data_IF_495882204670
#
_entry.id   IF_495882204670
#
_cell.length_a   1.000
_cell.length_b   1.000
_cell.length_c   1.000
_cell.angle_alpha   90.00
_cell.angle_beta   90.00
_cell.angle_gamma   90.00
#
_symmetry.space_group_name_H-M   'P 1'
#
loop_
_entity.id
_entity.type
_entity.pdbx_description
1 polymer ?
2 water ?
#
# COMPACT_ATOMS: atom_id res chain seq x y z
N UNK A 29 5.99 -23.50 -30.08
CA UNK A 29 5.68 -24.25 -28.87
C UNK A 29 6.36 -23.63 -27.65
N UNK A 30 5.69 -23.73 -26.50
CA UNK A 30 6.19 -23.15 -25.26
C UNK A 30 6.16 -24.19 -24.16
N UNK A 31 6.89 -23.92 -23.09
CA UNK A 31 6.90 -24.75 -21.89
C UNK A 31 6.39 -23.93 -20.71
N UNK A 32 5.79 -24.63 -19.74
CA UNK A 32 5.17 -23.98 -18.59
C UNK A 32 6.09 -24.07 -17.38
N UNK A 33 6.34 -22.92 -16.74
CA UNK A 33 7.08 -22.84 -15.50
C UNK A 33 6.21 -22.09 -14.49
N UNK A 34 6.12 -22.63 -13.28
CA UNK A 34 5.31 -22.04 -12.23
C UNK A 34 6.19 -21.38 -11.18
N UNK A 35 5.68 -20.28 -10.61
CA UNK A 35 6.44 -19.46 -9.66
C UNK A 35 5.53 -19.13 -8.48
N UNK A 36 6.01 -19.39 -7.27
CA UNK A 36 5.28 -19.03 -6.06
C UNK A 36 5.60 -17.59 -5.66
N UNK A 37 4.62 -16.95 -5.03
CA UNK A 37 4.76 -15.55 -4.65
C UNK A 37 4.95 -15.40 -3.15
N UNK A 38 5.88 -14.54 -2.71
CA UNK A 38 6.02 -14.27 -1.28
C UNK A 38 4.85 -13.51 -0.68
N UNK A 39 3.97 -12.95 -1.49
CA UNK A 39 2.81 -12.21 -1.02
C UNK A 39 1.56 -12.73 -1.71
N UNK A 40 0.53 -13.05 -0.92
CA UNK A 40 -0.71 -13.55 -1.49
C UNK A 40 -1.41 -12.49 -2.34
N UNK A 41 -1.32 -11.22 -1.94
CA UNK A 41 -1.93 -10.16 -2.70
C UNK A 41 -1.07 -9.68 -3.86
N UNK A 42 -1.00 -10.48 -4.92
CA UNK A 42 -0.20 -10.16 -6.10
C UNK A 42 -1.08 -10.27 -7.34
N UNK A 43 -1.16 -9.19 -8.11
CA UNK A 43 -1.85 -9.19 -9.39
C UNK A 43 -0.84 -8.85 -10.48
N UNK A 44 -1.28 -9.04 -11.73
CA UNK A 44 -0.40 -8.86 -12.88
C UNK A 44 -1.25 -8.57 -14.11
N UNK A 45 -0.76 -7.68 -14.96
CA UNK A 45 -1.39 -7.49 -16.26
C UNK A 45 -1.36 -8.81 -17.02
N UNK A 46 -2.51 -9.18 -17.59
CA UNK A 46 -2.58 -10.45 -18.30
C UNK A 46 -1.65 -10.41 -19.52
N UNK A 47 -0.89 -11.49 -19.69
CA UNK A 47 0.11 -11.51 -20.74
C UNK A 47 1.26 -10.56 -20.52
N UNK A 48 1.77 -10.49 -19.29
CA UNK A 48 2.92 -9.66 -18.99
C UNK A 48 4.20 -10.37 -19.38
N UNK A 49 5.19 -9.60 -19.81
CA UNK A 49 6.39 -10.17 -20.39
C UNK A 49 7.29 -10.80 -19.33
N UNK A 50 7.95 -11.90 -19.71
CA UNK A 50 8.95 -12.57 -18.90
C UNK A 50 10.28 -12.44 -19.63
N UNK A 51 11.27 -11.85 -18.97
CA UNK A 51 12.54 -11.52 -19.60
C UNK A 51 13.69 -12.24 -18.92
N UNK A 52 14.80 -12.33 -19.64
CA UNK A 52 16.04 -12.89 -19.11
C UNK A 52 17.20 -12.24 -19.84
N UNK A 53 17.96 -11.41 -19.13
CA UNK A 53 19.13 -10.71 -19.67
C UNK A 53 18.75 -9.85 -20.87
N UNK A 54 17.72 -9.02 -20.70
CA UNK A 54 17.33 -8.02 -21.67
C UNK A 54 16.32 -8.49 -22.72
N UNK A 55 16.40 -9.75 -23.14
CA UNK A 55 15.51 -10.28 -24.16
C UNK A 55 14.32 -10.97 -23.50
N UNK A 56 13.16 -10.88 -24.16
CA UNK A 56 11.96 -11.52 -23.65
C UNK A 56 11.99 -13.01 -23.97
N UNK A 57 11.65 -13.83 -22.97
CA UNK A 57 11.66 -15.28 -23.14
C UNK A 57 10.27 -15.89 -23.04
N UNK A 58 9.25 -15.13 -22.65
CA UNK A 58 7.91 -15.67 -22.59
C UNK A 58 6.92 -14.67 -22.04
N UNK A 59 5.80 -15.20 -21.55
CA UNK A 59 4.75 -14.39 -20.96
C UNK A 59 4.06 -15.19 -19.86
N UNK A 60 3.49 -14.46 -18.90
CA UNK A 60 2.70 -15.08 -17.83
C UNK A 60 1.27 -15.23 -18.32
N UNK A 61 0.71 -16.42 -18.12
CA UNK A 61 -0.60 -16.77 -18.68
C UNK A 61 -1.72 -16.74 -17.65
N UNK A 62 -1.45 -17.15 -16.41
CA UNK A 62 -2.51 -17.25 -15.42
C UNK A 62 -1.90 -17.15 -14.02
N UNK A 63 -2.73 -16.73 -13.07
CA UNK A 63 -2.38 -16.68 -11.66
C UNK A 63 -3.44 -17.46 -10.88
N UNK A 64 -2.99 -18.44 -10.10
CA UNK A 64 -3.87 -19.25 -9.27
C UNK A 64 -3.72 -18.86 -7.82
N UNK A 65 -4.85 -18.60 -7.15
CA UNK A 65 -4.82 -18.18 -5.75
C UNK A 65 -5.43 -19.24 -4.85
N UNK A 66 -4.80 -20.41 -4.78
CA UNK A 66 -5.28 -21.47 -3.90
C UNK A 66 -4.88 -21.16 -2.46
N UNK A 67 -5.88 -20.92 -1.61
CA UNK A 67 -5.60 -20.54 -0.24
C UNK A 67 -5.13 -19.10 -0.16
N UNK A 68 -4.12 -18.87 0.68
CA UNK A 68 -3.49 -17.55 0.82
C UNK A 68 -2.09 -17.53 0.21
N UNK A 69 -1.94 -18.18 -0.95
CA UNK A 69 -0.69 -18.21 -1.67
C UNK A 69 -0.97 -18.00 -3.15
N UNK A 70 -0.07 -17.30 -3.83
CA UNK A 70 -0.21 -16.99 -5.25
C UNK A 70 0.85 -17.73 -6.04
N UNK A 71 0.42 -18.34 -7.15
CA UNK A 71 1.31 -19.10 -8.03
C UNK A 71 1.18 -18.55 -9.45
N UNK A 72 2.28 -18.04 -9.99
CA UNK A 72 2.30 -17.57 -11.37
C UNK A 72 2.53 -18.74 -12.32
N UNK A 73 1.78 -18.76 -13.42
CA UNK A 73 1.94 -19.76 -14.46
C UNK A 73 2.56 -19.09 -15.67
N UNK A 74 3.87 -19.31 -15.86
CA UNK A 74 4.58 -18.73 -16.99
C UNK A 74 4.51 -19.66 -18.20
N UNK A 75 4.76 -19.08 -19.37
CA UNK A 75 4.86 -19.83 -20.62
C UNK A 75 6.01 -19.24 -21.41
N UNK A 76 7.14 -19.95 -21.46
CA UNK A 76 8.35 -19.47 -22.10
C UNK A 76 8.68 -20.36 -23.28
N UNK A 77 9.37 -19.78 -24.27
CA UNK A 77 9.69 -20.50 -25.49
C UNK A 77 10.56 -21.72 -25.20
N UNK A 78 10.39 -22.75 -26.02
CA UNK A 78 11.12 -24.00 -25.82
C UNK A 78 12.63 -23.77 -25.93
N UNK A 79 13.05 -23.07 -26.98
CA UNK A 79 14.46 -22.81 -27.20
C UNK A 79 15.09 -21.76 -26.31
N UNK A 80 14.36 -21.23 -25.34
CA UNK A 80 14.87 -20.22 -24.44
C UNK A 80 15.31 -20.76 -23.09
N UNK A 81 14.77 -21.91 -22.67
CA UNK A 81 15.11 -22.45 -21.36
C UNK A 81 16.50 -23.05 -21.32
N UNK A 82 17.09 -23.36 -22.48
CA UNK A 82 18.45 -23.86 -22.49
C UNK A 82 19.46 -22.84 -22.04
N UNK A 83 19.13 -21.55 -22.18
CA UNK A 83 20.01 -20.47 -21.73
C UNK A 83 19.77 -20.08 -20.28
N UNK A 84 18.58 -20.33 -19.75
CA UNK A 84 18.23 -19.97 -18.38
C UNK A 84 18.69 -21.10 -17.46
N UNK A 85 19.61 -20.84 -16.53
CA UNK A 85 20.02 -21.90 -15.59
C UNK A 85 18.87 -22.33 -14.70
N UNK A 86 18.93 -23.57 -14.23
CA UNK A 86 17.86 -24.11 -13.40
C UNK A 86 17.78 -23.44 -12.04
N UNK A 87 18.88 -22.86 -11.55
CA UNK A 87 18.93 -22.21 -10.25
C UNK A 87 18.86 -20.69 -10.34
N UNK A 88 18.24 -20.17 -11.40
CA UNK A 88 18.11 -18.73 -11.56
C UNK A 88 16.99 -18.20 -10.67
N UNK A 89 17.23 -17.01 -10.10
CA UNK A 89 16.23 -16.37 -9.26
C UNK A 89 15.29 -15.50 -10.10
N UNK A 90 14.24 -15.02 -9.47
CA UNK A 90 13.20 -14.24 -10.14
C UNK A 90 13.08 -12.89 -9.45
N UNK A 91 13.11 -11.82 -10.25
CA UNK A 91 12.86 -10.47 -9.77
C UNK A 91 11.56 -9.97 -10.39
N UNK A 92 10.69 -9.41 -9.54
CA UNK A 92 9.38 -8.92 -9.97
C UNK A 92 9.24 -7.49 -9.49
N UNK A 93 9.25 -6.54 -10.43
CA UNK A 93 9.10 -5.13 -10.11
C UNK A 93 7.62 -4.73 -10.21
N UNK A 94 7.17 -3.93 -9.25
CA UNK A 94 5.79 -3.51 -9.25
C UNK A 94 5.56 -2.37 -8.27
N UNK A 95 4.28 -2.10 -8.03
CA UNK A 95 3.87 -1.04 -7.12
C UNK A 95 2.81 -1.56 -6.17
N UNK A 96 2.63 -0.86 -5.05
CA UNK A 96 1.55 -1.14 -4.12
C UNK A 96 0.32 -0.36 -4.56
N UNK A 97 -0.74 -1.08 -4.90
CA UNK A 97 -1.97 -0.49 -5.42
C UNK A 97 -3.14 -0.95 -4.54
N UNK A 98 -4.28 -0.30 -4.76
CA UNK A 98 -5.49 -0.59 -4.00
C UNK A 98 -6.29 -1.66 -4.73
N UNK A 99 -6.47 -2.81 -4.10
CA UNK A 99 -7.24 -3.90 -4.67
C UNK A 99 -8.69 -3.86 -4.24
N UNK A 100 -9.51 -3.13 -5.00
CA UNK A 100 -10.92 -2.97 -4.66
C UNK A 100 -11.66 -4.30 -4.76
N UNK A 101 -12.64 -4.48 -3.88
CA UNK A 101 -13.44 -5.70 -3.83
C UNK A 101 -14.94 -5.46 -3.96
N UNK A 102 -15.43 -4.29 -3.56
CA UNK A 102 -16.87 -4.03 -3.63
C UNK A 102 -17.10 -2.53 -3.73
N UNK A 103 -18.21 -2.16 -4.38
CA UNK A 103 -18.65 -0.79 -4.49
C UNK A 103 -19.98 -0.66 -3.77
N UNK A 104 -20.14 0.42 -3.00
CA UNK A 104 -21.38 0.64 -2.27
C UNK A 104 -21.76 2.11 -2.35
N UNK A 105 -23.04 2.37 -2.63
CA UNK A 105 -23.60 3.71 -2.57
C UNK A 105 -24.06 4.00 -1.15
N UNK A 106 -23.66 5.16 -0.64
CA UNK A 106 -23.96 5.57 0.73
C UNK A 106 -25.01 6.68 0.69
N UNK A 107 -26.09 6.58 1.45
CA UNK A 107 -27.06 7.68 1.51
C UNK A 107 -26.42 8.92 2.11
N UNK A 108 -26.67 10.09 1.54
CA UNK A 108 -26.02 11.32 2.03
C UNK A 108 -26.64 11.84 3.32
N UNK A 109 -26.23 13.05 3.71
CA UNK A 109 -26.81 13.70 4.89
C UNK A 109 -28.32 13.85 4.74
N UNK A 110 -28.75 14.46 3.65
CA UNK A 110 -30.18 14.58 3.32
C UNK A 110 -30.37 14.15 1.88
N UNK A 111 -31.05 13.04 1.62
CA UNK A 111 -31.17 12.55 0.24
C UNK A 111 -32.06 13.46 -0.59
N UNK A 112 -31.62 13.72 -1.82
CA UNK A 112 -32.41 14.53 -2.75
C UNK A 112 -33.51 13.69 -3.39
N UNK A 113 -34.68 14.27 -3.63
CA UNK A 113 -35.79 13.47 -4.20
C UNK A 113 -35.54 13.01 -5.62
N UNK A 114 -34.70 13.70 -6.38
CA UNK A 114 -34.40 13.28 -7.75
C UNK A 114 -33.48 12.07 -7.72
N UNK A 115 -33.85 10.95 -8.34
CA UNK A 115 -32.99 9.75 -8.28
C UNK A 115 -31.78 9.86 -9.18
N UNK A 116 -30.94 8.82 -9.17
CA UNK A 116 -29.79 8.79 -10.06
C UNK A 116 -30.24 8.76 -11.51
N UNK A 117 -29.64 9.61 -12.34
CA UNK A 117 -30.02 9.61 -13.74
C UNK A 117 -29.17 8.60 -14.52
N UNK A 118 -29.70 8.08 -15.62
CA UNK A 118 -28.90 7.17 -16.45
C UNK A 118 -27.66 7.88 -17.00
N UNK A 119 -26.57 7.12 -17.12
CA UNK A 119 -25.29 7.62 -17.62
C UNK A 119 -24.74 8.75 -16.76
N UNK A 120 -25.10 8.75 -15.47
CA UNK A 120 -24.55 9.74 -14.55
C UNK A 120 -23.10 9.40 -14.22
N UNK A 121 -22.40 10.37 -13.67
CA UNK A 121 -20.99 10.23 -13.33
C UNK A 121 -20.75 10.81 -11.94
N UNK A 122 -20.29 9.96 -11.02
CA UNK A 122 -19.91 10.40 -9.68
C UNK A 122 -18.41 10.67 -9.69
N UNK A 123 -18.04 11.92 -9.42
CA UNK A 123 -16.65 12.35 -9.48
C UNK A 123 -15.84 11.66 -8.39
N UNK A 124 -14.51 11.74 -8.54
CA UNK A 124 -13.60 11.14 -7.58
C UNK A 124 -13.69 11.79 -6.21
N UNK A 125 -14.15 13.04 -6.14
CA UNK A 125 -14.30 13.70 -4.84
C UNK A 125 -15.37 13.05 -3.99
N UNK A 126 -16.39 12.46 -4.62
CA UNK A 126 -17.46 11.78 -3.92
C UNK A 126 -17.18 10.29 -3.71
N UNK A 127 -15.94 9.87 -3.88
CA UNK A 127 -15.54 8.47 -3.73
C UNK A 127 -14.67 8.34 -2.49
N UNK A 128 -14.92 7.30 -1.71
CA UNK A 128 -14.21 7.03 -0.46
C UNK A 128 -13.59 5.65 -0.54
N UNK A 129 -12.26 5.59 -0.47
CA UNK A 129 -11.52 4.34 -0.52
C UNK A 129 -11.19 3.90 0.90
N UNK A 130 -11.76 2.78 1.33
CA UNK A 130 -11.61 2.28 2.69
C UNK A 130 -10.98 0.89 2.66
N UNK A 131 -10.09 0.65 3.63
CA UNK A 131 -9.51 -0.67 3.84
C UNK A 131 -10.43 -1.51 4.71
N UNK A 132 -10.60 -2.78 4.33
CA UNK A 132 -11.49 -3.66 5.06
C UNK A 132 -10.77 -4.33 6.21
N UNK A 133 -11.55 -4.78 7.20
CA UNK A 133 -11.01 -5.38 8.40
C UNK A 133 -10.78 -6.87 8.21
N UNK A 134 -9.82 -7.42 8.95
CA UNK A 134 -9.50 -8.83 8.91
C UNK A 134 -9.38 -9.38 10.32
N UNK A 135 -9.97 -10.55 10.53
CA UNK A 135 -9.93 -11.21 11.84
C UNK A 135 -8.79 -12.21 11.91
N UNK B 22 -32.73 5.52 -29.54
CA UNK B 22 -32.50 4.16 -29.09
C UNK B 22 -33.74 3.28 -29.31
N UNK B 23 -33.55 1.98 -29.13
CA UNK B 23 -34.62 1.00 -29.30
C UNK B 23 -34.70 0.13 -28.07
N UNK B 24 -35.92 -0.30 -27.75
CA UNK B 24 -36.17 -1.01 -26.49
C UNK B 24 -35.49 -2.38 -26.50
N UNK B 25 -34.81 -2.70 -25.41
CA UNK B 25 -34.16 -3.98 -25.28
C UNK B 25 -35.14 -5.09 -24.97
N UNK B 26 -34.65 -6.33 -25.12
CA UNK B 26 -35.51 -7.50 -24.90
C UNK B 26 -35.91 -7.60 -23.43
N UNK B 27 -34.93 -7.81 -22.55
CA UNK B 27 -35.21 -7.99 -21.13
C UNK B 27 -33.92 -7.78 -20.36
N UNK B 28 -34.04 -7.75 -19.04
CA UNK B 28 -32.90 -7.61 -18.12
C UNK B 28 -32.08 -6.37 -18.44
N UNK B 29 -32.77 -5.24 -18.66
CA UNK B 29 -32.09 -4.00 -18.98
C UNK B 29 -31.42 -3.41 -17.75
N UNK B 30 -30.20 -2.91 -17.93
CA UNK B 30 -29.46 -2.26 -16.86
C UNK B 30 -28.90 -0.93 -17.38
N UNK B 31 -28.75 0.03 -16.47
CA UNK B 31 -28.21 1.33 -16.80
C UNK B 31 -26.76 1.42 -16.35
N UNK B 32 -25.95 2.12 -17.15
CA UNK B 32 -24.53 2.29 -16.84
C UNK B 32 -24.29 3.59 -16.09
N UNK B 33 -23.41 3.54 -15.10
CA UNK B 33 -23.00 4.72 -14.33
C UNK B 33 -21.50 4.62 -14.10
N UNK B 34 -20.81 5.74 -14.26
CA UNK B 34 -19.36 5.77 -14.19
C UNK B 34 -18.89 6.35 -12.85
N UNK B 35 -17.75 5.84 -12.38
CA UNK B 35 -17.15 6.26 -11.11
C UNK B 35 -15.69 6.59 -11.37
N UNK B 36 -15.28 7.81 -11.02
CA UNK B 36 -13.88 8.21 -11.12
C UNK B 36 -13.13 7.80 -9.86
N UNK B 37 -11.99 7.15 -10.04
CA UNK B 37 -11.19 6.70 -8.91
C UNK B 37 -10.31 7.85 -8.40
N UNK B 38 -10.33 8.15 -7.10
CA UNK B 38 -9.46 9.22 -6.59
C UNK B 38 -8.00 8.85 -6.64
N UNK B 39 -7.65 7.57 -6.46
CA UNK B 39 -6.29 7.08 -6.54
C UNK B 39 -6.14 6.28 -7.83
N UNK B 40 -5.26 6.75 -8.72
CA UNK B 40 -4.98 6.00 -9.94
C UNK B 40 -4.29 4.68 -9.62
N UNK B 41 -4.31 3.78 -10.59
CA UNK B 41 -3.76 2.46 -10.39
C UNK B 41 -4.63 1.50 -9.62
N UNK B 42 -5.88 1.86 -9.36
CA UNK B 42 -6.80 0.95 -8.70
C UNK B 42 -7.10 -0.24 -9.60
N UNK B 43 -7.23 -1.42 -9.01
CA UNK B 43 -7.66 -2.61 -9.71
C UNK B 43 -8.92 -3.14 -9.04
N UNK B 44 -9.75 -3.80 -9.83
CA UNK B 44 -11.02 -4.34 -9.36
C UNK B 44 -10.99 -5.86 -9.40
N UNK B 45 -11.54 -6.49 -8.37
CA UNK B 45 -11.59 -7.94 -8.29
C UNK B 45 -12.66 -8.49 -9.23
N UNK B 46 -12.39 -9.68 -9.78
CA UNK B 46 -13.34 -10.33 -10.66
C UNK B 46 -14.66 -10.58 -9.94
N UNK B 47 -15.76 -10.27 -10.61
CA UNK B 47 -17.08 -10.48 -10.04
C UNK B 47 -17.42 -9.53 -8.90
N UNK B 48 -16.97 -8.28 -8.98
CA UNK B 48 -17.28 -7.30 -7.95
C UNK B 48 -18.71 -6.81 -8.11
N UNK B 49 -19.39 -6.66 -6.98
CA UNK B 49 -20.80 -6.27 -6.95
C UNK B 49 -20.95 -4.83 -6.47
N UNK B 50 -22.14 -4.29 -6.69
CA UNK B 50 -22.51 -2.95 -6.23
C UNK B 50 -23.71 -3.08 -5.31
N UNK B 51 -23.61 -2.51 -4.12
CA UNK B 51 -24.65 -2.61 -3.12
C UNK B 51 -25.15 -1.22 -2.72
N UNK B 52 -26.34 -1.20 -2.14
CA UNK B 52 -26.94 0.03 -1.60
C UNK B 52 -27.78 -0.34 -0.41
N UNK B 53 -27.30 0.02 0.79
CA UNK B 53 -27.98 -0.30 2.05
C UNK B 53 -28.20 -1.80 2.20
N UNK B 54 -27.18 -2.58 1.84
CA UNK B 54 -27.20 -4.02 2.04
C UNK B 54 -27.77 -4.83 0.90
N UNK B 55 -28.33 -4.19 -0.12
CA UNK B 55 -28.97 -4.88 -1.24
C UNK B 55 -28.09 -4.74 -2.48
N UNK B 56 -27.79 -5.86 -3.11
CA UNK B 56 -27.02 -5.84 -4.35
C UNK B 56 -27.87 -5.26 -5.48
N UNK B 57 -27.38 -4.19 -6.09
CA UNK B 57 -28.13 -3.49 -7.14
C UNK B 57 -27.44 -3.55 -8.49
N UNK B 58 -26.20 -3.99 -8.57
CA UNK B 58 -25.52 -4.06 -9.85
C UNK B 58 -24.20 -4.78 -9.74
N UNK B 59 -23.36 -4.56 -10.76
CA UNK B 59 -22.03 -5.14 -10.79
C UNK B 59 -21.10 -4.22 -11.56
N UNK B 60 -19.80 -4.46 -11.43
CA UNK B 60 -18.79 -3.70 -12.13
C UNK B 60 -18.44 -4.45 -13.40
N UNK B 61 -18.68 -3.83 -14.56
CA UNK B 61 -18.48 -4.48 -15.85
C UNK B 61 -17.08 -4.20 -16.41
N UNK B 62 -16.77 -2.93 -16.65
CA UNK B 62 -15.51 -2.54 -17.27
C UNK B 62 -14.73 -1.61 -16.36
N UNK B 63 -13.46 -1.42 -16.69
CA UNK B 63 -12.58 -0.50 -16.00
C UNK B 63 -11.49 -0.06 -16.96
N UNK B 64 -11.36 1.25 -17.18
CA UNK B 64 -10.43 1.79 -18.16
C UNK B 64 -9.44 2.73 -17.49
N UNK B 65 -8.19 2.65 -17.92
CA UNK B 65 -7.13 3.54 -17.45
C UNK B 65 -6.75 4.48 -18.58
N UNK B 66 -6.72 5.77 -18.28
CA UNK B 66 -6.35 6.79 -19.27
C UNK B 66 -5.55 7.88 -18.56
N UNK B 67 -4.24 7.90 -18.78
CA UNK B 67 -3.39 8.86 -18.12
C UNK B 67 -3.12 8.50 -16.67
N UNK B 68 -3.50 9.39 -15.77
CA UNK B 68 -3.34 9.19 -14.32
C UNK B 68 -4.68 9.15 -13.61
N UNK B 69 -5.69 8.59 -14.27
CA UNK B 69 -7.00 8.43 -13.66
C UNK B 69 -7.64 7.15 -14.17
N UNK B 70 -8.28 6.43 -13.26
CA UNK B 70 -9.00 5.19 -13.58
C UNK B 70 -10.50 5.43 -13.41
N UNK B 71 -11.27 4.94 -14.37
CA UNK B 71 -12.73 5.06 -14.33
C UNK B 71 -13.36 3.68 -14.29
N UNK B 72 -14.41 3.55 -13.50
CA UNK B 72 -15.18 2.32 -13.37
C UNK B 72 -16.52 2.49 -14.09
N UNK B 73 -16.95 1.43 -14.78
CA UNK B 73 -18.26 1.40 -15.41
C UNK B 73 -19.12 0.38 -14.67
N UNK B 74 -20.19 0.86 -14.03
CA UNK B 74 -21.11 0.01 -13.30
C UNK B 74 -22.34 -0.29 -14.15
N UNK B 75 -23.05 -1.34 -13.76
CA UNK B 75 -24.26 -1.78 -14.46
C UNK B 75 -25.35 -2.03 -13.41
N UNK B 76 -26.10 -0.98 -13.08
CA UNK B 76 -27.17 -1.06 -12.09
C UNK B 76 -28.48 -1.39 -12.80
N UNK B 77 -29.32 -2.19 -12.14
CA UNK B 77 -30.62 -2.53 -12.70
C UNK B 77 -31.45 -1.26 -12.87
N UNK B 78 -32.32 -1.27 -13.89
CA UNK B 78 -33.16 -0.11 -14.18
C UNK B 78 -34.07 0.20 -13.00
N UNK B 79 -34.68 -0.83 -12.40
CA UNK B 79 -35.58 -0.61 -11.29
C UNK B 79 -34.88 -0.22 -10.00
N UNK B 80 -33.60 -0.55 -9.87
CA UNK B 80 -32.89 -0.24 -8.63
C UNK B 80 -32.38 1.19 -8.60
N UNK B 81 -32.14 1.81 -9.76
CA UNK B 81 -31.64 3.18 -9.79
C UNK B 81 -32.70 4.21 -9.42
N UNK B 82 -33.98 3.82 -9.36
CA UNK B 82 -35.00 4.73 -8.89
C UNK B 82 -35.00 4.95 -7.38
N UNK B 83 -34.22 4.16 -6.65
CA UNK B 83 -34.14 4.28 -5.20
C UNK B 83 -32.87 4.96 -4.71
N UNK B 84 -31.84 5.04 -5.55
CA UNK B 84 -30.57 5.64 -5.16
C UNK B 84 -30.65 7.15 -5.38
N UNK B 85 -30.38 7.96 -4.36
CA UNK B 85 -30.41 9.41 -4.55
C UNK B 85 -29.30 9.88 -5.47
N UNK B 86 -29.59 10.95 -6.22
CA UNK B 86 -28.61 11.48 -7.16
C UNK B 86 -27.41 12.11 -6.46
N UNK B 87 -27.54 12.47 -5.19
CA UNK B 87 -26.45 13.09 -4.43
C UNK B 87 -25.77 12.10 -3.49
N UNK B 88 -25.91 10.80 -3.75
CA UNK B 88 -25.28 9.79 -2.91
C UNK B 88 -23.80 9.68 -3.23
N UNK B 89 -23.04 9.17 -2.26
CA UNK B 89 -21.60 8.98 -2.40
C UNK B 89 -21.28 7.51 -2.65
N UNK B 90 -19.99 7.25 -2.89
CA UNK B 90 -19.51 5.92 -3.21
C UNK B 90 -18.44 5.53 -2.20
N UNK B 91 -18.54 4.31 -1.68
CA UNK B 91 -17.58 3.77 -0.73
C UNK B 91 -17.03 2.47 -1.32
N UNK B 92 -15.72 2.45 -1.58
CA UNK B 92 -15.06 1.30 -2.21
C UNK B 92 -14.15 0.64 -1.18
N UNK B 93 -14.46 -0.60 -0.84
CA UNK B 93 -13.66 -1.38 0.09
C UNK B 93 -12.62 -2.20 -0.66
N UNK B 94 -11.53 -2.53 0.01
CA UNK B 94 -10.49 -3.33 -0.60
C UNK B 94 -9.25 -3.36 0.28
N UNK B 95 -8.20 -3.96 -0.26
CA UNK B 95 -6.92 -4.07 0.42
C UNK B 95 -5.81 -3.60 -0.50
N UNK B 96 -4.69 -3.20 0.12
CA UNK B 96 -3.49 -2.87 -0.64
C UNK B 96 -2.79 -4.14 -1.06
N UNK B 97 -2.56 -4.29 -2.37
CA UNK B 97 -1.92 -5.45 -2.96
C UNK B 97 -0.72 -5.00 -3.77
N UNK B 98 0.04 -5.96 -4.26
CA UNK B 98 1.25 -5.70 -5.05
C UNK B 98 0.91 -5.85 -6.53
N UNK B 99 0.91 -4.74 -7.25
CA UNK B 99 0.61 -4.75 -8.67
C UNK B 99 1.86 -4.82 -9.54
N UNK B 100 2.16 -6.02 -10.03
CA UNK B 100 3.39 -6.25 -10.77
C UNK B 100 3.18 -6.07 -12.26
N UNK B 101 4.22 -5.62 -12.95
CA UNK B 101 4.17 -5.38 -14.38
C UNK B 101 5.00 -6.36 -15.21
N UNK B 102 6.06 -6.92 -14.65
CA UNK B 102 6.96 -7.78 -15.41
C UNK B 102 7.52 -8.87 -14.51
N UNK B 103 8.11 -9.88 -15.16
CA UNK B 103 8.83 -10.95 -14.48
C UNK B 103 10.17 -11.10 -15.17
N UNK B 104 11.24 -11.25 -14.38
CA UNK B 104 12.58 -11.37 -14.94
C UNK B 104 13.36 -12.44 -14.20
N UNK B 105 14.01 -13.32 -14.95
CA UNK B 105 14.96 -14.27 -14.37
C UNK B 105 16.33 -13.61 -14.23
N UNK B 106 16.97 -13.84 -13.11
CA UNK B 106 18.25 -13.22 -12.77
C UNK B 106 19.33 -14.31 -12.80
N UNK B 107 20.45 -14.10 -13.48
CA UNK B 107 21.52 -15.10 -13.48
C UNK B 107 22.10 -15.27 -12.09
N UNK B 108 22.18 -16.49 -11.59
CA UNK B 108 22.75 -16.71 -10.26
C UNK B 108 24.25 -16.46 -10.25
N UNK B 109 24.79 -16.31 -9.05
CA UNK B 109 26.22 -16.04 -8.90
C UNK B 109 27.06 -17.22 -9.38
N UNK B 110 26.65 -18.43 -9.03
CA UNK B 110 27.28 -19.66 -9.55
C UNK B 110 26.22 -20.47 -10.28
N UNK B 111 26.13 -20.35 -11.61
CA UNK B 111 25.03 -20.99 -12.33
C UNK B 111 25.18 -22.50 -12.37
N UNK B 112 24.03 -23.16 -12.57
CA UNK B 112 23.87 -24.60 -12.67
C UNK B 112 24.06 -25.08 -14.09
N UNK B 113 24.74 -26.21 -14.29
CA UNK B 113 24.91 -26.74 -15.65
C UNK B 113 23.60 -27.13 -16.31
N UNK B 114 22.73 -27.84 -15.58
CA UNK B 114 21.44 -28.24 -16.13
C UNK B 114 20.57 -27.01 -16.36
N UNK B 115 20.03 -26.82 -17.56
CA UNK B 115 19.12 -25.69 -17.81
C UNK B 115 17.81 -25.84 -17.07
N UNK B 116 16.94 -24.85 -17.16
CA UNK B 116 15.64 -24.90 -16.50
C UNK B 116 14.79 -26.01 -17.13
N UNK B 117 14.30 -26.93 -16.29
CA UNK B 117 13.58 -28.08 -16.78
C UNK B 117 12.21 -27.67 -17.34
N UNK B 118 11.69 -28.42 -18.31
CA UNK B 118 10.43 -28.02 -18.96
C UNK B 118 9.24 -27.88 -18.02
N UNK B 119 9.25 -28.56 -16.87
CA UNK B 119 8.19 -28.46 -15.87
C UNK B 119 8.83 -28.12 -14.52
N UNK B 120 9.35 -26.90 -14.41
CA UNK B 120 10.05 -26.45 -13.22
C UNK B 120 9.13 -25.60 -12.34
N UNK B 121 9.51 -25.50 -11.07
CA UNK B 121 8.80 -24.67 -10.10
C UNK B 121 9.80 -23.81 -9.36
N UNK B 122 9.54 -22.50 -9.32
CA UNK B 122 10.40 -21.55 -8.63
C UNK B 122 9.76 -21.27 -7.27
N UNK B 123 10.46 -21.64 -6.20
CA UNK B 123 9.95 -21.43 -4.85
C UNK B 123 9.85 -19.95 -4.53
N UNK B 124 9.01 -19.64 -3.54
CA UNK B 124 8.80 -18.24 -3.16
C UNK B 124 10.06 -17.61 -2.57
N UNK B 125 10.92 -18.42 -1.95
CA UNK B 125 12.16 -17.89 -1.39
C UNK B 125 13.13 -17.44 -2.46
N UNK B 126 12.93 -17.86 -3.71
CA UNK B 126 13.78 -17.47 -4.83
C UNK B 126 13.24 -16.26 -5.58
N UNK B 127 12.18 -15.63 -5.07
CA UNK B 127 11.54 -14.49 -5.73
C UNK B 127 11.88 -13.23 -4.97
N UNK B 128 12.13 -12.15 -5.71
CA UNK B 128 12.50 -10.86 -5.15
C UNK B 128 11.51 -9.81 -5.63
N UNK B 129 10.75 -9.23 -4.70
CA UNK B 129 9.76 -8.21 -5.01
C UNK B 129 10.36 -6.83 -4.79
N UNK B 130 10.42 -6.04 -5.85
CA UNK B 130 11.00 -4.70 -5.81
C UNK B 130 9.97 -3.67 -6.23
N UNK B 131 10.09 -2.46 -5.68
CA UNK B 131 9.23 -1.36 -6.04
C UNK B 131 9.84 -0.56 -7.18
N UNK B 132 8.99 -0.15 -8.13
CA UNK B 132 9.48 0.60 -9.28
C UNK B 132 9.88 2.02 -8.89
N UNK B 133 10.66 2.65 -9.76
CA UNK B 133 11.11 4.02 -9.58
C UNK B 133 10.27 4.98 -10.41
N UNK B 134 10.10 6.19 -9.91
CA UNK B 134 9.35 7.22 -10.61
C UNK B 134 9.97 8.60 -10.39
N UNK C 22 -0.96 40.42 32.84
CA UNK C 22 0.05 39.78 32.01
C UNK C 22 -0.04 38.27 32.12
N UNK C 23 -0.95 37.80 32.98
CA UNK C 23 -1.18 36.38 33.16
C UNK C 23 -1.70 35.75 31.87
N UNK C 24 -0.88 34.89 31.25
CA UNK C 24 -1.23 34.30 29.96
C UNK C 24 -2.36 33.29 30.05
N UNK C 25 -2.85 32.97 31.24
CA UNK C 25 -3.94 32.02 31.41
C UNK C 25 -3.45 30.63 31.76
N UNK C 26 -4.41 29.78 32.12
CA UNK C 26 -4.15 28.41 32.50
C UNK C 26 -4.42 27.49 31.31
N UNK C 27 -3.53 26.51 31.12
CA UNK C 27 -3.69 25.56 30.04
C UNK C 27 -4.72 24.49 30.41
N UNK C 28 -5.53 24.09 29.44
CA UNK C 28 -6.61 23.16 29.71
C UNK C 28 -6.08 21.75 29.92
N UNK C 29 -6.77 21.01 30.79
CA UNK C 29 -6.38 19.63 31.08
C UNK C 29 -6.82 18.71 29.95
N UNK C 30 -6.03 17.66 29.73
CA UNK C 30 -6.32 16.66 28.71
C UNK C 30 -6.46 15.29 29.36
N UNK C 31 -7.31 14.46 28.77
CA UNK C 31 -7.55 13.10 29.23
C UNK C 31 -7.16 12.11 28.15
N UNK C 32 -6.78 10.91 28.58
CA UNK C 32 -6.31 9.88 27.66
C UNK C 32 -7.48 9.02 27.18
N UNK C 33 -7.32 8.48 25.97
CA UNK C 33 -8.30 7.57 25.38
C UNK C 33 -7.60 6.75 24.30
N UNK C 34 -7.81 5.43 24.32
CA UNK C 34 -7.13 4.54 23.42
C UNK C 34 -8.05 4.12 22.26
N UNK C 35 -7.44 3.87 21.11
CA UNK C 35 -8.15 3.43 19.91
C UNK C 35 -7.41 2.24 19.33
N UNK C 36 -8.09 1.10 19.23
CA UNK C 36 -7.49 -0.08 18.64
C UNK C 36 -7.42 0.06 17.13
N UNK C 37 -6.31 -0.42 16.55
CA UNK C 37 -6.15 -0.24 15.11
C UNK C 37 -6.51 -1.52 14.37
N UNK C 38 -7.21 -1.39 13.23
CA UNK C 38 -7.46 -2.59 12.41
C UNK C 38 -6.18 -3.21 11.86
N UNK C 39 -5.31 -2.40 11.28
CA UNK C 39 -4.04 -2.87 10.76
C UNK C 39 -2.97 -2.79 11.83
N UNK C 40 -2.21 -3.88 11.99
CA UNK C 40 -1.12 -3.88 12.97
C UNK C 40 0.03 -2.98 12.52
N UNK C 41 0.22 -2.84 11.22
CA UNK C 41 1.25 -1.95 10.71
C UNK C 41 0.75 -0.54 10.51
N UNK C 42 0.62 0.21 11.60
CA UNK C 42 0.12 1.58 11.57
C UNK C 42 1.19 2.52 12.11
N UNK C 43 1.38 3.64 11.42
CA UNK C 43 2.35 4.66 11.81
C UNK C 43 1.65 6.01 11.77
N UNK C 44 1.79 6.78 12.85
CA UNK C 44 1.20 8.10 12.97
C UNK C 44 2.28 9.17 12.90
N UNK C 45 1.95 10.30 12.29
CA UNK C 45 2.88 11.42 12.23
C UNK C 45 3.05 12.03 13.62
N UNK C 46 4.04 12.92 13.73
CA UNK C 46 4.30 13.59 15.01
C UNK C 46 3.17 14.56 15.32
N UNK C 47 2.52 14.37 16.47
CA UNK C 47 1.46 15.27 16.90
C UNK C 47 0.31 15.36 15.92
N UNK C 48 -0.14 14.23 15.38
CA UNK C 48 -1.23 14.23 14.43
C UNK C 48 -2.51 14.73 15.08
N UNK C 49 -3.30 15.50 14.34
CA UNK C 49 -4.49 16.11 14.88
C UNK C 49 -5.58 15.07 15.15
N UNK C 50 -6.38 15.33 16.17
CA UNK C 50 -7.59 14.57 16.46
C UNK C 50 -8.74 15.57 16.40
N UNK C 51 -9.61 15.42 15.41
CA UNK C 51 -10.65 16.40 15.13
C UNK C 51 -12.03 15.79 15.33
N UNK C 52 -13.02 16.67 15.44
CA UNK C 52 -14.42 16.28 15.57
C UNK C 52 -15.28 17.43 15.11
N UNK C 53 -16.09 17.20 14.06
CA UNK C 53 -16.94 18.23 13.47
C UNK C 53 -16.11 19.43 12.99
N UNK C 54 -14.95 19.15 12.40
CA UNK C 54 -14.12 20.18 11.80
C UNK C 54 -13.17 20.88 12.73
N UNK C 55 -13.43 20.88 14.03
CA UNK C 55 -12.57 21.56 15.01
C UNK C 55 -11.67 20.52 15.67
N UNK C 56 -10.44 20.92 15.97
CA UNK C 56 -9.47 20.02 16.57
C UNK C 56 -9.74 19.90 18.07
N UNK C 57 -9.71 18.66 18.58
CA UNK C 57 -10.02 18.38 19.97
C UNK C 57 -8.88 17.66 20.70
N UNK C 58 -7.81 17.30 19.99
CA UNK C 58 -6.71 16.62 20.66
C UNK C 58 -5.62 16.26 19.68
N UNK C 59 -4.62 15.55 20.21
CA UNK C 59 -3.46 15.11 19.44
C UNK C 59 -3.22 13.62 19.69
N UNK C 60 -2.33 13.06 18.87
CA UNK C 60 -1.89 11.67 19.02
C UNK C 60 -0.53 11.70 19.71
N UNK C 61 -0.48 11.24 20.96
CA UNK C 61 0.75 11.28 21.74
C UNK C 61 1.58 10.02 21.55
N UNK C 62 1.01 8.87 21.88
CA UNK C 62 1.75 7.61 21.86
C UNK C 62 1.00 6.59 21.00
N UNK C 63 1.75 5.59 20.52
CA UNK C 63 1.20 4.48 19.76
C UNK C 63 2.06 3.24 20.02
N UNK C 64 1.47 2.25 20.67
CA UNK C 64 2.21 1.06 21.10
C UNK C 64 1.76 -0.16 20.33
N UNK C 65 2.68 -1.11 20.17
CA UNK C 65 2.44 -2.35 19.44
C UNK C 65 2.71 -3.53 20.36
N UNK C 66 1.78 -4.48 20.40
CA UNK C 66 1.94 -5.71 21.18
C UNK C 66 1.40 -6.86 20.36
N UNK C 67 2.30 -7.76 19.92
CA UNK C 67 1.87 -8.84 19.05
C UNK C 67 1.49 -8.30 17.68
N UNK C 68 0.36 -8.79 17.15
CA UNK C 68 -0.18 -8.31 15.90
C UNK C 68 -1.30 -7.29 16.11
N UNK C 69 -1.22 -6.53 17.20
CA UNK C 69 -2.16 -5.45 17.47
C UNK C 69 -1.42 -4.12 17.52
N UNK C 70 -2.20 -3.04 17.58
CA UNK C 70 -1.66 -1.69 17.67
C UNK C 70 -2.74 -0.78 18.21
N UNK C 71 -2.40 0.00 19.24
CA UNK C 71 -3.35 0.90 19.88
C UNK C 71 -2.78 2.32 19.90
N UNK C 72 -3.65 3.29 19.68
CA UNK C 72 -3.28 4.70 19.72
C UNK C 72 -3.54 5.27 21.12
N UNK C 73 -2.72 6.24 21.51
CA UNK C 73 -2.93 6.99 22.74
C UNK C 73 -3.25 8.43 22.35
N UNK C 74 -4.49 8.84 22.61
CA UNK C 74 -4.96 10.17 22.26
C UNK C 74 -5.08 11.01 23.52
N UNK C 75 -4.58 12.25 23.45
CA UNK C 75 -4.74 13.23 24.52
C UNK C 75 -5.77 14.25 24.04
N UNK C 76 -6.99 14.14 24.56
CA UNK C 76 -8.11 14.98 24.15
C UNK C 76 -8.40 15.99 25.26
N UNK C 77 -8.60 17.24 24.87
CA UNK C 77 -8.95 18.28 25.83
C UNK C 77 -10.24 17.90 26.55
N UNK C 78 -10.25 18.10 27.87
CA UNK C 78 -11.40 17.73 28.67
C UNK C 78 -12.62 18.59 28.36
N UNK C 79 -12.40 19.82 27.89
CA UNK C 79 -13.52 20.69 27.60
C UNK C 79 -14.35 20.22 26.43
N UNK C 80 -13.70 19.85 25.33
CA UNK C 80 -14.40 19.35 24.16
C UNK C 80 -14.72 17.87 24.23
N UNK C 81 -14.18 17.14 25.22
CA UNK C 81 -14.47 15.72 25.33
C UNK C 81 -15.89 15.44 25.81
N UNK C 82 -16.57 16.45 26.36
CA UNK C 82 -17.98 16.31 26.69
C UNK C 82 -18.92 16.48 25.51
N UNK C 83 -18.42 17.00 24.39
CA UNK C 83 -19.21 17.18 23.19
C UNK C 83 -19.14 15.98 22.26
N UNK C 84 -18.45 14.92 22.64
CA UNK C 84 -18.26 13.72 21.82
C UNK C 84 -19.11 12.60 22.42
N UNK C 85 -20.03 12.00 21.66
CA UNK C 85 -20.80 10.88 22.19
C UNK C 85 -19.90 9.68 22.50
N UNK C 86 -20.35 8.85 23.44
CA UNK C 86 -19.55 7.71 23.86
C UNK C 86 -19.44 6.67 22.75
N UNK C 87 -20.51 6.46 22.00
CA UNK C 87 -20.53 5.45 20.94
C UNK C 87 -20.06 5.99 19.60
N UNK C 88 -19.39 7.14 19.59
CA UNK C 88 -18.91 7.72 18.34
C UNK C 88 -17.83 6.85 17.71
N UNK C 89 -17.75 6.90 16.39
CA UNK C 89 -16.75 6.17 15.63
C UNK C 89 -15.61 7.08 15.21
N UNK C 90 -14.52 6.47 14.78
CA UNK C 90 -13.29 7.19 14.46
C UNK C 90 -12.87 6.86 13.03
N UNK C 91 -12.46 7.89 12.29
CA UNK C 91 -12.02 7.75 10.91
C UNK C 91 -10.57 8.20 10.81
N UNK C 92 -9.71 7.33 10.28
CA UNK C 92 -8.28 7.59 10.17
C UNK C 92 -7.92 7.68 8.69
N UNK C 93 -7.62 8.89 8.22
CA UNK C 93 -7.17 9.08 6.85
C UNK C 93 -5.66 8.95 6.77
N UNK C 94 -5.18 8.37 5.68
CA UNK C 94 -3.76 8.18 5.52
C UNK C 94 -3.41 7.65 4.14
N UNK C 95 -2.16 7.21 4.01
CA UNK C 95 -1.66 6.68 2.75
C UNK C 95 -0.76 5.49 3.03
N UNK C 96 -0.52 4.70 1.98
CA UNK C 96 0.36 3.55 2.08
C UNK C 96 1.81 3.99 1.94
N UNK C 97 2.66 3.55 2.87
CA UNK C 97 4.06 3.94 2.91
C UNK C 97 4.92 2.68 3.06
N UNK C 98 6.22 2.85 2.84
CA UNK C 98 7.19 1.76 2.90
C UNK C 98 7.92 1.83 4.23
N UNK C 99 7.69 0.84 5.10
CA UNK C 99 8.35 0.78 6.38
C UNK C 99 9.65 0.02 6.34
N UNK C 100 10.76 0.74 6.18
CA UNK C 100 12.07 0.12 6.05
C UNK C 100 12.56 -0.44 7.37
N UNK C 101 13.36 -1.51 7.28
CA UNK C 101 13.92 -2.17 8.45
C UNK C 101 15.43 -2.25 8.47
N UNK C 102 16.09 -2.18 7.31
CA UNK C 102 17.55 -2.31 7.27
C UNK C 102 18.06 -1.69 5.98
N UNK C 103 19.36 -1.36 6.00
CA UNK C 103 20.07 -0.84 4.84
C UNK C 103 21.24 -1.76 4.55
N UNK C 104 21.44 -2.09 3.27
CA UNK C 104 22.52 -2.98 2.87
C UNK C 104 23.18 -2.44 1.62
N UNK C 105 24.50 -2.38 1.64
CA UNK C 105 25.28 -2.05 0.45
C UNK C 105 25.51 -3.32 -0.37
N UNK C 106 25.10 -3.30 -1.63
CA UNK C 106 25.23 -4.45 -2.52
C UNK C 106 26.49 -4.26 -3.35
N UNK C 107 27.38 -5.26 -3.42
CA UNK C 107 28.56 -5.12 -4.26
C UNK C 107 28.19 -5.10 -5.72
N UNK C 108 28.90 -4.31 -6.53
CA UNK C 108 28.63 -4.25 -7.97
C UNK C 108 29.22 -5.46 -8.67
N UNK C 109 29.02 -5.50 -9.99
CA UNK C 109 29.60 -6.58 -10.79
C UNK C 109 31.13 -6.50 -10.76
N UNK C 110 31.67 -5.32 -11.06
CA UNK C 110 33.11 -5.06 -10.97
C UNK C 110 33.30 -3.81 -10.13
N UNK C 111 34.06 -3.87 -9.04
CA UNK C 111 34.20 -2.71 -8.16
C UNK C 111 35.22 -1.71 -8.68
N UNK C 112 34.93 -0.43 -8.48
CA UNK C 112 35.90 0.60 -8.79
C UNK C 112 37.05 0.56 -7.79
N UNK C 113 38.26 0.98 -8.19
CA UNK C 113 39.39 0.91 -7.25
C UNK C 113 39.22 1.82 -6.04
N UNK C 114 38.59 2.97 -6.22
CA UNK C 114 38.41 3.89 -5.10
C UNK C 114 37.26 3.42 -4.22
N UNK C 115 37.42 3.39 -2.91
CA UNK C 115 36.36 2.93 -2.02
C UNK C 115 35.29 4.00 -1.84
N UNK C 116 34.28 3.67 -1.05
CA UNK C 116 33.23 4.64 -0.73
C UNK C 116 33.83 5.81 0.01
N UNK C 117 33.62 7.01 -0.51
CA UNK C 117 34.26 8.20 0.05
C UNK C 117 33.41 8.77 1.20
N UNK C 118 34.05 9.41 2.18
CA UNK C 118 33.29 10.09 3.22
C UNK C 118 32.39 11.19 2.64
N UNK C 119 31.28 11.42 3.32
CA UNK C 119 30.25 12.38 2.86
C UNK C 119 29.70 11.99 1.48
N UNK C 120 29.70 10.69 1.18
CA UNK C 120 29.14 10.23 -0.09
C UNK C 120 27.63 10.43 -0.13
N UNK C 121 27.10 10.61 -1.33
CA UNK C 121 25.66 10.77 -1.55
C UNK C 121 25.21 9.72 -2.54
N UNK C 122 24.66 8.61 -2.04
CA UNK C 122 24.15 7.57 -2.91
C UNK C 122 22.84 8.03 -3.54
N UNK C 123 22.83 8.14 -4.87
CA UNK C 123 21.65 8.62 -5.56
C UNK C 123 20.50 7.62 -5.47
N UNK C 124 19.29 8.13 -5.69
CA UNK C 124 18.10 7.28 -5.57
C UNK C 124 18.05 6.19 -6.63
N UNK C 125 18.63 6.45 -7.81
CA UNK C 125 18.62 5.44 -8.87
C UNK C 125 19.42 4.21 -8.47
N UNK C 126 20.37 4.36 -7.56
CA UNK C 126 21.18 3.25 -7.08
C UNK C 126 20.58 2.57 -5.85
N UNK C 127 19.31 2.83 -5.55
CA UNK C 127 18.64 2.28 -4.38
C UNK C 127 17.56 1.31 -4.84
N UNK C 128 17.47 0.17 -4.17
CA UNK C 128 16.54 -0.89 -4.49
C UNK C 128 15.69 -1.19 -3.27
N UNK C 129 14.38 -0.98 -3.39
CA UNK C 129 13.45 -1.22 -2.30
C UNK C 129 12.82 -2.59 -2.47
N UNK C 130 13.17 -3.51 -1.58
CA UNK C 130 12.70 -4.90 -1.63
C UNK C 130 11.66 -5.13 -0.55
N UNK C 131 10.70 -6.01 -0.84
CA UNK C 131 9.71 -6.43 0.13
C UNK C 131 10.15 -7.69 0.84
N UNK C 132 9.93 -7.74 2.15
CA UNK C 132 10.39 -8.85 2.96
C UNK C 132 9.43 -10.04 2.85
N UNK C 133 9.99 -11.25 2.94
CA UNK C 133 9.23 -12.48 2.82
C UNK C 133 8.61 -12.85 4.17
N UNK C 134 7.72 -13.83 4.14
CA UNK C 134 7.06 -14.32 5.34
C UNK C 134 6.82 -15.82 5.26
N UNK D 28 36.65 4.31 17.58
CA UNK D 28 35.23 4.16 17.23
C UNK D 28 34.81 5.25 16.25
N UNK D 29 35.71 5.60 15.33
CA UNK D 29 35.44 6.65 14.37
C UNK D 29 34.49 6.15 13.28
N UNK D 30 33.58 7.04 12.86
CA UNK D 30 32.62 6.74 11.80
C UNK D 30 32.61 7.88 10.79
N UNK D 31 31.98 7.63 9.65
CA UNK D 31 31.82 8.62 8.59
C UNK D 31 30.34 8.75 8.23
N UNK D 32 29.99 9.89 7.65
CA UNK D 32 28.62 10.17 7.23
C UNK D 32 28.44 9.81 5.76
N UNK D 33 27.37 9.09 5.46
CA UNK D 33 26.99 8.74 4.09
C UNK D 33 25.50 8.97 3.93
N UNK D 34 25.13 9.80 2.97
CA UNK D 34 23.73 10.12 2.71
C UNK D 34 23.19 9.27 1.57
N UNK D 35 21.99 8.74 1.75
CA UNK D 35 21.33 7.90 0.76
C UNK D 35 19.96 8.47 0.47
N UNK D 36 19.73 8.86 -0.77
CA UNK D 36 18.41 9.35 -1.19
C UNK D 36 17.48 8.19 -1.50
N UNK D 37 16.19 8.43 -1.32
CA UNK D 37 15.19 7.37 -1.48
C UNK D 37 14.37 7.57 -2.74
N UNK D 38 14.04 6.50 -3.45
CA UNK D 38 13.13 6.62 -4.60
C UNK D 38 11.72 6.97 -4.15
N UNK D 39 11.22 6.26 -3.16
CA UNK D 39 9.92 6.57 -2.58
C UNK D 39 10.05 7.74 -1.60
N UNK D 40 9.06 8.64 -1.63
CA UNK D 40 9.05 9.76 -0.71
C UNK D 40 8.45 9.40 0.63
N UNK D 41 7.60 8.38 0.69
CA UNK D 41 6.98 7.98 1.94
C UNK D 41 7.76 6.94 2.71
N UNK D 42 9.08 6.88 2.49
CA UNK D 42 9.90 5.92 3.21
C UNK D 42 9.94 6.26 4.69
N UNK D 43 9.89 5.24 5.53
CA UNK D 43 9.94 5.39 6.98
C UNK D 43 10.90 4.35 7.54
N UNK D 44 11.86 4.81 8.33
CA UNK D 44 12.92 3.96 8.85
C UNK D 44 12.70 3.66 10.33
N UNK D 45 13.09 2.45 10.74
CA UNK D 45 12.99 2.05 12.14
C UNK D 45 14.18 2.56 12.94
N UNK D 46 13.98 2.63 14.25
CA UNK D 46 15.06 3.02 15.15
C UNK D 46 16.14 1.97 15.17
N UNK D 47 17.40 2.41 15.24
CA UNK D 47 18.51 1.49 15.31
C UNK D 47 18.68 0.61 14.09
N UNK D 48 18.21 1.05 12.92
CA UNK D 48 18.38 0.30 11.70
C UNK D 48 19.87 0.24 11.34
N UNK D 49 20.39 -0.97 11.19
CA UNK D 49 21.82 -1.18 10.98
C UNK D 49 22.14 -1.26 9.50
N UNK D 50 23.29 -0.70 9.13
CA UNK D 50 23.81 -0.78 7.77
C UNK D 50 24.84 -1.90 7.72
N UNK D 51 24.71 -2.78 6.74
CA UNK D 51 25.61 -3.92 6.62
C UNK D 51 26.03 -4.09 5.17
N UNK D 52 27.14 -4.81 4.98
CA UNK D 52 27.71 -5.01 3.66
C UNK D 52 28.32 -6.40 3.59
N UNK D 53 27.74 -7.27 2.77
CA UNK D 53 28.20 -8.65 2.59
C UNK D 53 28.26 -9.39 3.92
N UNK D 54 27.16 -9.32 4.67
CA UNK D 54 27.05 -10.00 5.94
C UNK D 54 27.75 -9.33 7.10
N UNK D 55 28.52 -8.28 6.87
CA UNK D 55 29.25 -7.58 7.93
C UNK D 55 28.52 -6.29 8.24
N UNK D 56 28.09 -6.14 9.50
CA UNK D 56 27.48 -4.89 9.93
C UNK D 56 28.53 -3.79 9.96
N UNK D 57 28.30 -2.73 9.20
CA UNK D 57 29.27 -1.65 9.05
C UNK D 57 28.83 -0.35 9.68
N UNK D 58 27.55 -0.21 10.06
CA UNK D 58 27.10 1.02 10.68
C UNK D 58 25.63 1.03 11.05
N UNK D 59 25.03 2.22 11.11
CA UNK D 59 23.63 2.36 11.47
C UNK D 59 23.08 3.65 10.86
N UNK D 60 21.76 3.77 10.89
CA UNK D 60 21.08 4.97 10.40
C UNK D 60 20.96 5.95 11.54
N UNK D 61 21.49 7.16 11.35
CA UNK D 61 21.45 8.17 12.40
C UNK D 61 20.11 8.91 12.40
N UNK D 62 19.68 9.42 11.26
CA UNK D 62 18.40 10.11 11.17
C UNK D 62 17.89 10.02 9.74
N UNK D 63 16.67 10.50 9.54
CA UNK D 63 16.02 10.52 8.24
C UNK D 63 15.29 11.86 8.10
N UNK D 64 15.50 12.54 6.97
CA UNK D 64 14.92 13.84 6.72
C UNK D 64 14.06 13.81 5.47
N UNK D 65 12.97 14.59 5.51
CA UNK D 65 12.02 14.66 4.42
C UNK D 65 11.97 16.07 3.86
N UNK D 66 11.58 16.17 2.59
CA UNK D 66 11.52 17.46 1.90
C UNK D 66 10.28 17.63 1.05
N UNK D 67 9.38 16.65 1.00
CA UNK D 67 8.28 16.68 0.07
C UNK D 67 8.70 16.09 -1.27
N UNK D 68 8.18 14.91 -1.59
CA UNK D 68 8.57 14.13 -2.76
C UNK D 68 10.05 13.72 -2.70
N UNK D 69 10.65 13.73 -1.51
CA UNK D 69 12.04 13.37 -1.34
C UNK D 69 12.28 12.98 0.12
N UNK D 70 13.01 11.88 0.31
CA UNK D 70 13.39 11.41 1.64
C UNK D 70 14.85 11.00 1.61
N UNK D 71 15.58 11.38 2.66
CA UNK D 71 17.02 11.14 2.72
C UNK D 71 17.37 10.38 4.00
N UNK D 72 18.29 9.43 3.87
CA UNK D 72 18.84 8.69 4.99
C UNK D 72 20.26 9.18 5.26
N UNK D 73 20.55 9.50 6.52
CA UNK D 73 21.91 9.76 6.98
C UNK D 73 22.43 8.51 7.67
N UNK D 74 23.64 8.10 7.28
CA UNK D 74 24.23 6.87 7.81
C UNK D 74 25.57 7.20 8.48
N UNK D 75 25.87 6.44 9.54
CA UNK D 75 27.17 6.49 10.20
C UNK D 75 27.82 5.13 10.02
N UNK D 76 28.90 5.09 9.25
CA UNK D 76 29.57 3.84 8.90
C UNK D 76 30.99 3.88 9.45
N UNK D 77 31.44 2.74 9.99
CA UNK D 77 32.80 2.62 10.49
C UNK D 77 33.81 3.01 9.41
N UNK D 78 34.82 3.79 9.82
CA UNK D 78 35.82 4.25 8.87
C UNK D 78 36.64 3.09 8.33
N UNK D 79 37.01 2.14 9.19
CA UNK D 79 37.75 0.98 8.74
C UNK D 79 36.94 0.08 7.82
N UNK D 80 35.64 -0.02 8.06
CA UNK D 80 34.78 -0.83 7.21
C UNK D 80 34.49 -0.15 5.87
N UNK D 81 34.45 1.18 5.85
CA UNK D 81 34.17 1.90 4.61
C UNK D 81 35.30 1.78 3.60
N UNK D 82 36.52 1.45 4.04
CA UNK D 82 37.61 1.23 3.12
C UNK D 82 37.46 0.01 2.25
N UNK D 83 36.52 -0.88 2.57
CA UNK D 83 36.26 -2.08 1.79
C UNK D 83 35.02 -1.98 0.93
N UNK D 84 34.14 -1.01 1.19
CA UNK D 84 32.91 -0.84 0.41
C UNK D 84 33.24 -0.08 -0.86
N UNK D 85 33.04 -0.68 -2.03
CA UNK D 85 33.33 0.04 -3.28
C UNK D 85 32.41 1.24 -3.47
N UNK D 86 32.93 2.25 -4.18
CA UNK D 86 32.17 3.47 -4.37
C UNK D 86 31.00 3.28 -5.32
N UNK D 87 31.13 2.39 -6.31
CA UNK D 87 30.08 2.11 -7.27
C UNK D 87 29.09 1.07 -6.77
N UNK D 88 29.03 0.84 -5.45
CA UNK D 88 28.09 -0.12 -4.89
C UNK D 88 26.70 0.49 -4.81
N UNK D 89 25.69 -0.39 -4.77
CA UNK D 89 24.29 0.00 -4.68
C UNK D 89 23.75 -0.31 -3.29
N UNK D 90 22.57 0.22 -3.02
CA UNK D 90 21.91 0.10 -1.71
C UNK D 90 20.63 -0.69 -1.88
N UNK D 91 20.40 -1.64 -0.99
CA UNK D 91 19.18 -2.43 -0.96
C UNK D 91 18.52 -2.24 0.40
N UNK D 92 17.31 -1.68 0.40
CA UNK D 92 16.58 -1.38 1.62
C UNK D 92 15.39 -2.33 1.70
N UNK D 93 15.45 -3.25 2.65
CA UNK D 93 14.36 -4.20 2.88
C UNK D 93 13.33 -3.60 3.83
N UNK D 94 12.07 -3.95 3.61
CA UNK D 94 11.01 -3.45 4.46
C UNK D 94 9.66 -4.00 4.03
N UNK D 95 8.62 -3.47 4.67
CA UNK D 95 7.24 -3.85 4.41
C UNK D 95 6.40 -2.61 4.16
N UNK D 96 5.19 -2.82 3.66
CA UNK D 96 4.25 -1.75 3.42
C UNK D 96 3.31 -1.62 4.61
N UNK D 97 3.19 -0.41 5.14
CA UNK D 97 2.36 -0.12 6.30
C UNK D 97 1.49 1.08 6.00
N UNK D 98 0.51 1.33 6.88
CA UNK D 98 -0.43 2.42 6.71
C UNK D 98 0.11 3.67 7.40
N UNK D 99 0.38 4.70 6.62
CA UNK D 99 0.86 5.96 7.16
C UNK D 99 -0.26 6.94 7.46
N UNK D 100 -0.72 6.96 8.71
CA UNK D 100 -1.84 7.80 9.10
C UNK D 100 -1.38 9.24 9.31
N UNK D 101 -2.22 10.18 8.85
CA UNK D 101 -1.92 11.59 8.95
C UNK D 101 -2.85 12.34 9.89
N UNK D 102 -4.06 11.85 10.12
CA UNK D 102 -5.02 12.53 10.98
C UNK D 102 -5.99 11.51 11.56
N UNK D 103 -6.60 11.89 12.68
CA UNK D 103 -7.63 11.10 13.34
C UNK D 103 -8.85 11.99 13.51
N UNK D 104 -10.04 11.43 13.24
CA UNK D 104 -11.27 12.21 13.29
C UNK D 104 -12.38 11.36 13.88
N UNK D 105 -13.10 11.92 14.86
CA UNK D 105 -14.28 11.28 15.40
C UNK D 105 -15.49 11.62 14.53
N UNK D 106 -16.27 10.60 14.20
CA UNK D 106 -17.45 10.75 13.35
C UNK D 106 -18.69 10.61 14.23
N UNK D 107 -19.62 11.56 14.17
CA UNK D 107 -20.85 11.44 14.97
C UNK D 107 -21.75 10.35 14.42
N UNK D 108 -22.26 9.47 15.28
CA UNK D 108 -23.14 8.40 14.82
C UNK D 108 -24.55 8.90 14.56
N UNK D 109 -25.32 8.07 13.86
CA UNK D 109 -26.72 8.39 13.59
C UNK D 109 -27.62 8.06 14.78
N UNK D 110 -27.06 7.58 15.88
CA UNK D 110 -27.82 7.32 17.11
C UNK D 110 -26.92 7.68 18.29
N UNK D 111 -26.81 8.98 18.59
CA UNK D 111 -25.85 9.40 19.62
C UNK D 111 -26.28 8.95 21.01
N UNK D 112 -25.32 8.40 21.76
CA UNK D 112 -25.56 7.96 23.12
C UNK D 112 -25.64 9.16 24.06
N UNK D 113 -26.51 9.12 25.07
CA UNK D 113 -26.61 10.26 26.00
C UNK D 113 -25.34 10.48 26.82
N UNK D 114 -24.57 9.42 27.07
CA UNK D 114 -23.33 9.56 27.82
C UNK D 114 -22.23 10.08 26.91
N UNK D 115 -21.46 11.08 27.34
CA UNK D 115 -20.33 11.56 26.53
C UNK D 115 -19.13 10.63 26.69
N UNK D 116 -18.07 10.96 25.96
CA UNK D 116 -16.85 10.16 25.99
C UNK D 116 -16.12 10.40 27.31
N UNK D 117 -15.95 9.34 28.10
CA UNK D 117 -15.34 9.41 29.41
C UNK D 117 -13.82 9.31 29.30
N UNK D 118 -13.10 9.82 30.31
CA UNK D 118 -11.64 9.68 30.29
C UNK D 118 -11.20 8.23 30.45
N UNK D 119 -10.01 7.95 29.95
CA UNK D 119 -9.43 6.59 29.97
C UNK D 119 -10.34 5.60 29.25
N UNK D 120 -10.98 6.06 28.17
CA UNK D 120 -11.86 5.21 27.38
C UNK D 120 -11.04 4.40 26.37
N UNK D 121 -11.73 3.47 25.71
CA UNK D 121 -11.09 2.61 24.71
C UNK D 121 -12.04 2.40 23.56
N UNK D 122 -11.64 2.83 22.37
CA UNK D 122 -12.43 2.62 21.16
C UNK D 122 -11.99 1.30 20.54
N UNK D 123 -12.92 0.35 20.45
CA UNK D 123 -12.62 -0.94 19.88
C UNK D 123 -12.28 -0.80 18.39
N UNK D 124 -11.58 -1.81 17.86
CA UNK D 124 -11.15 -1.76 16.47
C UNK D 124 -12.33 -1.79 15.50
N UNK D 125 -13.48 -2.30 15.91
CA UNK D 125 -14.64 -2.36 15.03
C UNK D 125 -15.21 -0.98 14.73
N UNK D 126 -14.93 0.01 15.57
CA UNK D 126 -15.45 1.36 15.38
C UNK D 126 -14.48 2.24 14.57
N UNK D 127 -13.42 1.65 14.02
CA UNK D 127 -12.42 2.40 13.27
C UNK D 127 -12.53 2.02 11.80
N UNK D 128 -12.40 3.02 10.93
CA UNK D 128 -12.34 2.80 9.48
C UNK D 128 -11.13 3.53 8.93
N UNK D 129 -10.28 2.78 8.24
CA UNK D 129 -9.08 3.35 7.62
C UNK D 129 -9.43 3.83 6.21
N UNK D 130 -8.98 5.04 5.88
CA UNK D 130 -9.35 5.70 4.64
C UNK D 130 -8.10 6.19 3.93
N UNK D 131 -8.08 6.03 2.61
CA UNK D 131 -6.98 6.53 1.79
C UNK D 131 -7.24 7.99 1.42
N UNK D 132 -6.22 8.82 1.57
CA UNK D 132 -6.37 10.26 1.34
C UNK D 132 -6.42 10.56 -0.16
N UNK D 133 -7.11 11.65 -0.49
CA UNK D 133 -7.24 12.10 -1.87
C UNK D 133 -6.12 13.05 -2.23
N UNK D 134 -5.90 13.21 -3.54
CA UNK D 134 -4.87 14.11 -4.05
C UNK D 134 -5.34 14.79 -5.34
#
# INVERSE_FOLDING_TARGET
>A
MKHHHHHHPMSDYDIPTTENLYFQGAMASTDTVTVSSPRAGLVMEKGAKVKYRGIQVGKVTDISYSGNQARLKLAIDSGEMGFIPSNATVRIAGNTIFGAKSVEFIPPKTPSPKPLSPNAHVAASQVQLELEHHHHHH
>B
MKHHHHHHPMSDYDIPTTENLYFQGAMASTDTVTVSSPRAGLVMEKGAKVKYRGIQVGKVTDISYSGNQARLKLAIDSGEMGFIPSNATVRIAGNTIFGAKSVEFIPPKTPSPKPLSPNAHVAASQVQLELEHHHHHH
>C
MKHHHHHHPMSDYDIPTTENLYFQGAMASTDTVTVSSPRAGLVMEKGAKVKYRGIQVGKVTDISYSGNQARLKLAIDSGEMGFIPSNATVRIAGNTIFGAKSVEFIPPKTPSPKPLSPNAHVAASQVQLELEHHHHHH
>D
MKHHHHHHPMSDYDIPTTENLYFQGAMASTDTVTVSSPRAGLVMEKGAKVKYRGIQVGKVTDISYSGNQARLKLAIDSGEMGFIPSNATVRIAGNTIFGAKSVEFIPPKTPSPKPLSPNAHVAASQVQLELEHHHHHH
#
